data_IF_959536421991
#
_entry.id   IF_959536421991
#
_cell.length_a   1.000
_cell.length_b   1.000
_cell.length_c   1.000
_cell.angle_alpha   90.00
_cell.angle_beta   90.00
_cell.angle_gamma   90.00
#
_symmetry.space_group_name_H-M   'P 1'
#
loop_
_entity.id
_entity.type
_entity.pdbx_description
1 polymer ?
#
# COMPACT_ATOMS: atom_id res chain seq x y z
N UNK A 1 58.63 27.22 -77.59
CA UNK A 1 56.87 27.20 -77.46
C UNK A 1 57.13 25.85 -77.23
N UNK A 2 56.10 25.87 -76.24
CA UNK A 2 54.88 24.90 -76.14
C UNK A 2 54.78 23.71 -76.01
N UNK A 3 54.08 22.50 -75.43
CA UNK A 3 53.66 21.93 -74.05
C UNK A 3 53.56 20.94 -73.98
N UNK A 4 53.30 20.73 -73.02
CA UNK A 4 52.08 19.29 -72.05
C UNK A 4 52.72 18.77 -70.99
N UNK A 5 52.21 19.84 -69.62
CA UNK A 5 52.30 19.06 -68.29
C UNK A 5 51.68 17.49 -68.78
N UNK A 6 52.27 16.26 -68.29
CA UNK A 6 51.58 15.17 -67.56
C UNK A 6 51.72 15.33 -65.90
N UNK A 7 50.53 15.69 -65.39
CA UNK A 7 50.40 15.33 -64.00
C UNK A 7 49.91 13.89 -63.44
N UNK A 8 51.19 13.45 -62.92
CA UNK A 8 50.73 11.86 -61.99
C UNK A 8 49.95 12.59 -60.91
N UNK A 9 48.43 12.20 -61.06
CA UNK A 9 47.60 12.42 -60.06
C UNK A 9 47.36 10.93 -58.96
N UNK A 10 48.33 10.78 -57.84
CA UNK A 10 47.77 10.08 -57.05
C UNK A 10 46.53 10.11 -56.80
N UNK A 11 45.44 9.31 -57.14
CA UNK A 11 44.27 9.27 -56.14
C UNK A 11 44.26 8.27 -55.07
N UNK A 12 43.90 8.73 -54.13
CA UNK A 12 43.42 7.99 -52.67
C UNK A 12 42.35 7.03 -52.97
N UNK A 13 42.92 5.49 -52.66
CA UNK A 13 41.96 4.49 -52.65
C UNK A 13 41.21 4.91 -51.44
N UNK A 14 40.45 5.08 -50.81
CA UNK A 14 39.29 5.38 -50.52
C UNK A 14 37.73 4.24 -50.46
N UNK A 15 38.10 3.09 -49.87
CA UNK A 15 36.79 1.93 -50.37
C UNK A 15 35.39 2.79 -49.55
N UNK A 16 34.85 3.16 -50.41
CA UNK A 16 33.72 3.12 -50.15
C UNK A 16 32.81 2.03 -49.82
N UNK A 17 32.60 1.79 -48.40
CA UNK A 17 31.58 0.65 -47.63
C UNK A 17 30.75 1.09 -47.99
N UNK A 18 30.48 0.05 -49.20
CA UNK A 18 28.63 -0.39 -49.41
C UNK A 18 27.99 -0.76 -48.26
N UNK A 19 26.87 0.37 -47.53
CA UNK A 19 25.91 -0.22 -46.38
C UNK A 19 25.23 -1.72 -47.43
N UNK A 20 25.08 -3.05 -47.07
CA UNK A 20 24.14 -3.80 -47.62
C UNK A 20 23.49 -4.10 -46.44
N UNK A 21 21.93 -3.22 -47.01
CA UNK A 21 21.13 -3.48 -45.71
C UNK A 21 20.77 -5.27 -45.47
N UNK A 22 20.73 -5.13 -44.06
CA UNK A 22 20.62 -6.67 -43.90
C UNK A 22 18.81 -7.04 -44.33
N UNK A 23 18.71 -8.02 -45.42
CA UNK A 23 17.85 -8.35 -46.08
C UNK A 23 16.46 -8.78 -45.37
N UNK A 24 17.33 -9.37 -44.24
CA UNK A 24 15.72 -10.09 -43.44
C UNK A 24 14.44 -9.61 -43.29
N UNK A 25 14.42 -8.26 -43.12
CA UNK A 25 13.02 -7.56 -42.54
C UNK A 25 12.59 -6.95 -43.86
N UNK A 26 13.08 -6.98 -45.08
CA UNK A 26 12.40 -6.12 -46.10
C UNK A 26 11.69 -7.23 -46.58
N UNK A 27 11.84 -8.52 -46.81
CA UNK A 27 11.01 -9.69 -46.95
C UNK A 27 9.63 -9.55 -46.08
N UNK A 28 8.37 -9.54 -47.00
CA UNK A 28 7.11 -10.00 -46.65
C UNK A 28 7.29 -11.29 -45.82
N UNK A 29 7.39 -11.72 -46.02
CA UNK A 29 7.02 -12.99 -44.79
C UNK A 29 7.60 -12.62 -43.47
N UNK A 30 9.16 -11.77 -43.31
CA UNK A 30 9.64 -11.26 -42.05
C UNK A 30 8.32 -10.22 -41.17
N UNK A 31 7.15 -9.18 -42.42
CA UNK A 31 6.41 -8.49 -41.93
C UNK A 31 5.69 -9.29 -41.91
N UNK A 32 4.84 -9.98 -42.42
CA UNK A 32 3.90 -11.06 -41.60
C UNK A 32 4.02 -11.96 -40.56
N UNK A 33 5.07 -12.13 -39.93
CA UNK A 33 5.22 -13.10 -38.90
C UNK A 33 5.60 -11.91 -38.14
N UNK A 34 6.20 -11.04 -38.18
CA UNK A 34 5.98 -9.89 -36.98
C UNK A 34 4.88 -9.20 -36.66
N UNK A 35 3.59 -8.96 -37.46
CA UNK A 35 2.42 -8.72 -37.62
C UNK A 35 1.33 -9.74 -36.88
N UNK A 36 1.45 -10.82 -36.50
CA UNK A 36 1.08 -12.36 -36.11
C UNK A 36 1.49 -12.13 -34.98
N UNK A 37 2.99 -12.13 -34.18
CA UNK A 37 3.24 -11.71 -33.45
C UNK A 37 3.00 -10.71 -32.24
N UNK A 38 2.44 -9.73 -32.97
CA UNK A 38 2.02 -8.68 -32.85
C UNK A 38 0.30 -8.79 -31.85
N UNK A 39 -0.12 -9.60 -33.33
CA UNK A 39 -1.84 -9.74 -32.82
C UNK A 39 -2.12 -10.93 -31.73
N UNK A 40 -1.14 -11.71 -31.55
CA UNK A 40 -0.64 -13.26 -30.66
C UNK A 40 -0.94 -12.60 -29.35
N UNK A 41 0.36 -11.61 -29.19
CA UNK A 41 0.50 -10.77 -28.08
C UNK A 41 -0.88 -10.05 -27.54
N UNK A 42 -1.48 -9.10 -28.64
CA UNK A 42 -2.71 -8.45 -28.10
C UNK A 42 -3.63 -9.32 -27.41
N UNK A 43 -4.30 -10.62 -28.40
CA UNK A 43 -5.28 -11.42 -27.81
C UNK A 43 -4.81 -11.94 -26.86
N UNK A 44 -3.29 -12.39 -26.49
CA UNK A 44 -3.19 -13.26 -24.76
C UNK A 44 -3.26 -11.59 -23.92
N UNK A 45 -3.10 -10.73 -24.44
CA UNK A 45 -3.38 -9.59 -23.12
C UNK A 45 -4.71 -9.37 -22.77
N UNK A 46 -5.25 -9.04 -23.71
CA UNK A 46 -6.81 -9.22 -23.45
C UNK A 46 -7.45 -10.30 -23.12
N UNK A 47 -7.36 -11.31 -23.18
CA UNK A 47 -7.67 -12.94 -22.61
C UNK A 47 -7.54 -13.02 -20.93
N UNK A 48 -5.47 -12.41 -21.23
CA UNK A 48 -5.66 -12.21 -19.27
C UNK A 48 -6.22 -10.72 -18.75
N UNK A 49 -6.66 -10.01 -19.15
CA UNK A 49 -7.19 -9.32 -18.43
C UNK A 49 -8.22 -9.31 -18.20
N UNK A 50 -9.63 -9.53 -18.83
CA UNK A 50 -10.36 -10.16 -18.85
C UNK A 50 -10.84 -11.30 -18.38
N UNK A 51 -9.91 -12.36 -17.82
CA UNK A 51 -9.92 -13.21 -17.13
C UNK A 51 -9.92 -12.30 -15.89
N UNK A 52 -8.47 -11.48 -15.62
CA UNK A 52 -8.23 -10.89 -14.15
C UNK A 52 -9.20 -10.00 -13.67
N UNK A 53 -10.12 -9.05 -14.70
CA UNK A 53 -11.14 -8.52 -14.04
C UNK A 53 -12.34 -8.99 -13.93
N UNK A 54 -12.61 -10.28 -13.90
CA UNK A 54 -13.65 -11.47 -13.43
C UNK A 54 -13.77 -11.35 -12.10
N UNK A 55 -12.52 -11.31 -11.25
CA UNK A 55 -12.90 -11.45 -9.56
C UNK A 55 -12.49 -10.73 -9.09
N UNK A 56 -13.08 -9.98 -7.64
CA UNK A 56 -11.99 -8.87 -7.21
C UNK A 56 -11.85 -9.78 -5.59
N UNK A 57 -10.95 -9.49 -4.89
CA UNK A 57 -10.73 -9.59 -3.03
C UNK A 57 -11.93 -8.88 -2.42
N UNK A 58 -12.82 -9.50 -1.93
CA UNK A 58 -13.69 -8.89 -0.82
C UNK A 58 -12.82 -9.03 0.81
N UNK A 59 -12.61 -7.48 1.30
CA UNK A 59 -12.02 -7.63 2.03
C UNK A 59 -13.00 -8.24 3.31
N UNK A 60 -13.30 -9.07 4.57
CA UNK A 60 -13.73 -9.63 5.56
C UNK A 60 -12.90 -8.95 6.74
N UNK A 61 -13.46 -8.28 7.32
CA UNK A 61 -13.09 -7.66 8.39
C UNK A 61 -13.56 -8.23 9.49
N UNK A 62 -12.55 -9.06 10.33
CA UNK A 62 -13.11 -9.94 11.70
C UNK A 62 -14.14 -9.48 12.56
N UNK A 63 -14.92 -10.22 13.04
CA UNK A 63 -15.81 -9.56 14.15
C UNK A 63 -14.94 -10.10 15.17
N UNK A 64 -15.38 -8.99 16.03
CA UNK A 64 -14.97 -9.19 17.67
C UNK A 64 -15.62 -10.07 18.34
N UNK A 65 -14.90 -10.35 19.42
CA UNK A 65 -15.57 -11.61 20.67
C UNK A 65 -16.31 -10.67 22.23
N UNK A 66 -16.44 -11.20 22.84
CA UNK A 66 -17.09 -10.76 24.16
C UNK A 66 -15.63 -9.90 24.80
N UNK A 67 -14.77 -10.16 24.08
CA UNK A 67 -13.33 -9.59 24.99
C UNK A 67 -13.28 -8.19 24.00
N UNK A 68 -14.36 -7.48 23.19
CA UNK A 68 -13.87 -6.06 22.44
C UNK A 68 -12.89 -5.60 22.91
N UNK A 69 -12.24 -5.02 24.00
CA UNK A 69 -11.15 -4.08 24.23
C UNK A 69 -10.25 -4.28 23.62
N UNK A 70 -9.88 -5.93 23.46
CA UNK A 70 -8.84 -6.51 22.90
C UNK A 70 -8.55 -7.60 22.49
N UNK A 71 -7.81 -7.66 20.81
CA UNK A 71 -8.36 -8.59 20.28
C UNK A 71 -7.27 -9.03 19.13
N UNK A 72 -6.91 -10.38 19.42
CA UNK A 72 -5.07 -10.67 19.14
C UNK A 72 -5.73 -12.01 17.79
N UNK A 73 -5.94 -11.42 16.33
CA UNK A 73 -6.06 -12.70 15.86
C UNK A 73 -4.57 -12.58 14.81
N UNK A 74 -3.79 -12.13 15.86
CA UNK A 74 -2.24 -12.80 15.40
C UNK A 74 -1.51 -13.68 16.65
N UNK A 75 -2.10 -13.84 17.40
CA UNK A 75 -1.32 -14.65 18.71
C UNK A 75 -0.17 -14.17 19.10
N UNK A 76 0.20 -12.99 19.33
CA UNK A 76 1.33 -12.36 19.68
C UNK A 76 1.74 -11.62 21.14
N UNK A 77 0.42 -11.11 21.58
CA UNK A 77 0.24 -10.79 22.93
C UNK A 77 -0.17 -12.03 23.56
N UNK A 78 0.46 -11.80 24.87
CA UNK A 78 0.27 -13.03 26.23
C UNK A 78 -1.10 -12.44 27.19
N UNK A 79 -0.97 -13.14 27.90
CA UNK A 79 -2.12 -13.41 28.74
C UNK A 79 -2.37 -12.09 29.77
N UNK A 80 -1.24 -11.79 29.68
CA UNK A 80 -0.87 -10.41 30.85
C UNK A 80 -1.14 -9.46 30.52
N UNK A 81 -0.62 -8.90 29.30
CA UNK A 81 -0.72 -7.72 28.51
C UNK A 81 -1.84 -7.79 28.21
N UNK A 82 -3.13 -8.58 27.56
CA UNK A 82 -4.57 -8.53 27.07
C UNK A 82 -5.00 -8.52 28.64
N UNK A 83 -5.04 -8.94 29.51
CA UNK A 83 -5.95 -9.06 30.49
C UNK A 83 -5.45 -7.21 30.94
N UNK A 84 -4.64 -6.50 31.30
CA UNK A 84 -4.04 -5.40 31.37
C UNK A 84 -4.82 -4.59 30.68
N UNK A 85 -4.88 -4.91 29.32
CA UNK A 85 -5.87 -3.62 27.87
C UNK A 85 -7.09 -3.92 28.78
N UNK A 86 -7.40 -4.75 28.64
CA UNK A 86 -9.33 -5.29 28.71
C UNK A 86 -9.06 -4.62 29.92
N UNK A 87 -8.84 -4.73 31.23
CA UNK A 87 -8.76 -4.71 32.75
C UNK A 87 -9.14 -2.76 32.68
N UNK A 88 -7.94 -2.02 31.88
CA UNK A 88 -7.88 -0.78 31.95
C UNK A 88 -9.27 -0.15 31.27
N UNK A 89 -9.09 -0.25 29.55
CA UNK A 89 -9.92 0.01 28.83
C UNK A 89 -11.76 -0.12 29.57
N UNK A 90 -11.89 -0.99 30.15
CA UNK A 90 -13.15 -1.02 30.92
C UNK A 90 -13.20 0.00 32.31
N UNK A 91 -12.42 -0.20 32.47
CA UNK A 91 -12.37 1.43 33.73
C UNK A 91 -12.38 2.75 33.22
N UNK A 92 -11.66 2.66 32.08
CA UNK A 92 -11.40 4.08 30.99
C UNK A 92 -12.90 4.56 30.68
N UNK A 93 -13.70 3.19 29.97
CA UNK A 93 -15.25 3.23 29.33
C UNK A 93 -16.31 3.65 30.76
N UNK A 94 -16.30 3.25 31.80
CA UNK A 94 -17.07 3.79 32.96
C UNK A 94 -16.83 4.82 33.06
N UNK A 95 -15.91 5.44 33.20
CA UNK A 95 -15.09 6.87 34.11
C UNK A 95 -15.47 8.00 33.04
N UNK A 96 -15.20 7.92 31.16
CA UNK A 96 -15.23 8.56 30.10
C UNK A 96 -16.43 8.28 29.30
N UNK A 97 -16.76 7.07 29.34
CA UNK A 97 -17.56 6.97 27.98
C UNK A 97 -16.86 6.75 26.19
N UNK A 98 -15.41 6.92 26.78
CA UNK A 98 -14.45 7.01 25.55
C UNK A 98 -13.93 4.98 25.54
N UNK A 99 -13.80 5.09 24.46
CA UNK A 99 -13.38 3.41 24.10
C UNK A 99 -12.02 3.31 23.51
N UNK A 100 -11.07 2.99 23.85
CA UNK A 100 -9.98 2.39 23.67
C UNK A 100 -9.52 1.30 23.28
N UNK A 101 -9.43 0.54 21.72
CA UNK A 101 -9.49 -0.88 22.02
C UNK A 101 -7.71 -1.31 20.80
N UNK A 102 -7.63 -2.48 21.46
CA UNK A 102 -6.07 -2.68 20.82
C UNK A 102 -6.39 -4.21 19.96
N UNK A 103 -5.78 -4.03 18.72
CA UNK A 103 -6.14 -5.20 18.05
C UNK A 103 -4.85 -5.72 16.98
N UNK A 104 -4.54 -6.53 17.14
CA UNK A 104 -3.56 -7.41 15.98
C UNK A 104 -4.08 -8.36 14.68
N UNK A 105 -3.60 -8.12 14.09
CA UNK A 105 -4.22 -8.91 12.38
C UNK A 105 -2.96 -9.17 11.55
N UNK A 106 -2.58 -10.41 11.10
CA UNK A 106 -1.38 -11.26 10.55
C UNK A 106 -1.35 -9.93 9.08
N UNK A 107 -2.17 -9.29 8.46
CA UNK A 107 -2.22 -8.71 7.60
C UNK A 107 -3.66 -7.59 7.25
N UNK A 108 -3.68 -6.83 5.94
CA UNK A 108 -4.70 -5.56 5.91
C UNK A 108 -5.33 -6.28 4.51
N UNK A 109 -5.68 -7.81 4.30
CA UNK A 109 -6.41 -8.51 3.13
C UNK A 109 -5.65 -7.15 1.88
N UNK A 110 -4.67 -6.46 1.54
CA UNK A 110 -4.25 -6.11 0.22
C UNK A 110 -5.19 -4.75 0.33
N UNK A 111 -5.66 -4.17 1.42
CA UNK A 111 -6.08 -3.10 1.60
C UNK A 111 -4.79 -1.98 2.21
N UNK A 112 -5.04 -0.73 1.91
CA UNK A 112 -4.08 -0.43 3.35
C UNK A 112 -4.06 -0.15 4.27
N UNK A 113 -3.60 0.20 5.10
CA UNK A 113 -3.28 0.21 6.73
C UNK A 113 -4.45 1.06 7.17
N UNK A 114 -4.55 2.28 6.37
CA UNK A 114 -5.54 3.11 6.69
C UNK A 114 -6.93 3.09 6.08
N UNK A 115 -7.57 2.58 5.66
CA UNK A 115 -8.85 1.90 5.01
C UNK A 115 -9.15 0.90 5.80
N UNK A 116 -8.16 -0.09 6.23
CA UNK A 116 -8.66 -1.38 6.82
C UNK A 116 -8.98 -1.10 8.29
N UNK A 117 -7.99 -0.09 8.65
CA UNK A 117 -8.39 0.30 10.08
C UNK A 117 -9.88 1.50 10.00
N UNK A 118 -9.82 2.45 9.17
CA UNK A 118 -11.44 2.74 9.48
C UNK A 118 -12.70 1.89 9.02
N UNK A 119 -12.47 1.18 8.25
CA UNK A 119 -13.34 -0.06 7.77
C UNK A 119 -13.60 -0.70 9.25
N UNK A 120 -12.92 -1.35 9.92
CA UNK A 120 -12.64 -2.12 11.47
C UNK A 120 -13.65 -1.51 12.57
N UNK A 121 -12.96 0.01 12.45
CA UNK A 121 -13.41 0.82 13.47
C UNK A 121 -14.94 1.27 13.44
N UNK A 122 -15.30 1.51 12.22
CA UNK A 122 -16.60 1.74 11.92
C UNK A 122 -17.74 0.37 12.01
N UNK A 123 -17.01 -0.95 11.39
CA UNK A 123 -17.59 -1.98 11.75
C UNK A 123 -18.01 -2.01 13.14
N UNK A 124 -16.83 -2.15 13.67
CA UNK A 124 -17.33 -2.50 15.47
C UNK A 124 -17.94 -1.63 15.85
N UNK A 125 -17.98 -0.62 15.48
CA UNK A 125 -18.82 0.56 16.30
C UNK A 125 -18.17 1.07 17.24
N UNK A 126 -16.73 1.57 17.46
CA UNK A 126 -16.01 1.67 18.15
C UNK A 126 -16.12 3.04 18.67
N UNK A 127 -16.55 3.49 20.36
CA UNK A 127 -16.53 4.54 21.22
C UNK A 127 -18.02 5.19 20.99
N UNK A 128 -18.78 6.06 21.21
CA UNK A 128 -19.74 6.52 21.30
C UNK A 128 -20.53 7.78 20.34
N UNK A 129 -21.56 6.81 19.49
CA UNK A 129 -21.97 7.51 17.98
C UNK A 129 -22.18 9.33 18.62
N UNK A 130 -22.50 9.17 19.56
CA UNK A 130 -22.93 10.98 19.78
C UNK A 130 -21.49 11.86 19.94
N UNK A 131 -20.72 10.87 21.09
CA UNK A 131 -19.92 11.64 21.03
C UNK A 131 -18.28 11.91 20.14
N UNK A 132 -17.92 10.47 19.47
CA UNK A 132 -16.98 10.15 18.47
C UNK A 132 -15.44 10.03 18.86
N UNK A 133 -16.06 8.91 20.04
CA UNK A 133 -14.45 9.36 21.53
C UNK A 133 -13.81 7.36 21.11
N UNK A 134 -13.82 7.02 20.25
CA UNK A 134 -13.77 5.73 19.67
C UNK A 134 -11.80 5.98 19.23
N UNK A 135 -11.14 4.94 20.35
CA UNK A 135 -9.67 4.90 19.19
C UNK A 135 -9.54 3.22 19.20
N UNK A 136 -8.85 3.43 18.02
CA UNK A 136 -8.49 1.37 17.81
C UNK A 136 -6.76 2.21 17.32
N UNK A 137 -6.04 1.03 18.23
CA UNK A 137 -4.62 0.69 18.08
C UNK A 137 -4.66 -0.50 17.84
N UNK A 138 -4.28 -0.49 16.13
CA UNK A 138 -4.00 -1.38 14.94
C UNK A 138 -2.36 -1.67 15.13
N UNK A 139 -2.18 -3.28 15.10
CA UNK A 139 -0.98 -3.51 14.26
C UNK A 139 -1.53 -4.91 13.31
N UNK A 140 -0.24 -4.77 12.26
CA UNK A 140 -0.18 -5.54 11.41
C UNK A 140 1.03 -6.44 11.65
N UNK A 141 1.10 -8.16 11.98
CA UNK A 141 1.90 -8.44 12.12
C UNK A 141 2.50 -9.18 11.04
N UNK A 142 2.49 -9.00 9.72
CA UNK A 142 3.07 -9.33 8.63
C UNK A 142 4.78 -9.20 9.03
N UNK A 143 5.63 -10.39 8.63
CA UNK A 143 6.69 -11.08 9.03
C UNK A 143 7.90 -10.18 8.47
N UNK A 144 8.00 -9.01 7.17
CA UNK A 144 8.82 -8.66 6.48
C UNK A 144 8.39 -7.43 6.28
N UNK A 145 6.74 -7.09 7.36
CA UNK A 145 6.90 -5.64 7.11
C UNK A 145 5.06 -5.39 7.84
N UNK A 146 5.89 -5.51 9.48
CA UNK A 146 5.21 -4.68 10.38
C UNK A 146 4.64 -3.52 10.23
N UNK A 147 3.75 -3.11 10.70
CA UNK A 147 2.63 -1.85 10.70
C UNK A 147 2.02 -1.46 12.11
N UNK A 148 1.69 0.11 12.43
CA UNK A 148 1.23 0.31 13.45
C UNK A 148 0.26 1.19 13.02
N UNK A 149 -1.11 1.48 13.10
CA UNK A 149 -2.37 2.78 13.09
C UNK A 149 -2.55 2.87 14.74
N UNK A 150 -2.92 4.25 14.71
CA UNK A 150 -3.79 4.64 15.51
C UNK A 150 -4.59 5.74 15.20
N UNK A 151 -6.17 5.43 14.86
CA UNK A 151 -7.32 6.03 14.01
C UNK A 151 -8.01 6.41 15.99
N UNK A 152 -7.91 7.68 15.45
CA UNK A 152 -8.76 8.44 16.63
C UNK A 152 -9.98 8.81 16.00
N UNK A 153 -11.07 8.83 16.67
CA UNK A 153 -12.28 9.59 16.73
C UNK A 153 -12.04 10.94 16.81
N UNK A 154 -13.23 12.17 16.22
CA UNK A 154 -13.30 13.29 15.96
C UNK A 154 -13.41 13.75 17.27
N UNK A 155 -14.30 13.46 18.30
CA UNK A 155 -14.34 13.30 19.86
C UNK A 155 -13.28 13.85 20.75
N UNK A 156 -11.92 12.80 20.36
CA UNK A 156 -10.66 13.04 21.08
C UNK A 156 -9.65 13.63 19.91
N UNK A 157 -9.72 14.62 19.10
CA UNK A 157 -8.46 14.81 18.34
C UNK A 157 -8.03 16.59 19.49
N UNK A 158 -8.88 16.82 20.09
CA UNK A 158 -8.19 18.07 21.18
C UNK A 158 -7.17 17.49 21.78
N UNK A 159 -7.07 15.95 22.18
CA UNK A 159 -6.61 15.22 23.48
C UNK A 159 -5.64 14.54 22.80
N UNK A 160 -5.76 14.33 21.40
CA UNK A 160 -5.16 13.16 20.36
C UNK A 160 -4.85 13.27 19.21
N UNK A 161 -4.29 14.67 18.82
CA UNK A 161 -4.09 15.23 17.08
C UNK A 161 -3.09 14.51 16.73
N UNK A 162 -3.09 14.15 15.43
CA UNK A 162 -2.87 13.61 14.44
C UNK A 162 -0.96 13.15 14.88
N UNK A 163 -0.72 14.71 15.13
CA UNK A 163 0.83 14.87 15.31
C UNK A 163 1.49 14.32 16.64
N UNK A 164 0.44 14.08 17.50
CA UNK A 164 0.62 13.46 19.32
C UNK A 164 0.39 12.13 18.60
N UNK A 165 -0.70 11.78 18.05
CA UNK A 165 -0.56 10.41 17.86
C UNK A 165 1.55 9.44 16.98
N UNK A 166 1.12 10.54 16.09
CA UNK A 166 1.95 10.08 15.73
C UNK A 166 3.71 10.04 16.50
N UNK A 167 3.90 11.04 17.35
CA UNK A 167 4.51 10.69 18.51
C UNK A 167 4.66 9.67 19.68
N UNK A 168 3.39 9.04 19.81
CA UNK A 168 3.29 8.11 20.60
C UNK A 168 3.62 6.92 20.17
N UNK A 169 3.02 6.96 18.83
CA UNK A 169 3.79 5.82 17.76
C UNK A 169 5.24 5.93 17.80
N UNK A 170 5.97 6.81 17.55
CA UNK A 170 8.02 7.10 17.63
C UNK A 170 7.94 6.71 18.55
N UNK A 171 7.40 6.60 19.92
CA UNK A 171 8.24 6.40 21.07
C UNK A 171 7.88 5.26 21.66
N UNK A 172 6.50 4.55 21.27
CA UNK A 172 6.21 3.29 22.48
C UNK A 172 6.06 1.84 21.49
N UNK A 173 5.29 2.48 19.97
CA UNK A 173 5.54 1.35 19.34
C UNK A 173 6.62 0.94 18.41
N UNK A 174 7.01 1.71 17.23
CA UNK A 174 7.98 1.54 16.59
C UNK A 174 9.03 0.32 16.48
N UNK A 175 9.54 0.67 17.46
CA UNK A 175 11.07 0.17 17.86
C UNK A 175 10.66 -1.24 18.59
N UNK A 176 10.12 -1.69 19.48
CA UNK A 176 9.58 -3.01 19.78
C UNK A 176 8.51 -3.83 19.65
N UNK A 177 7.83 -3.10 18.19
CA UNK A 177 6.96 -3.44 17.02
C UNK A 177 8.53 -4.71 16.19
N UNK A 178 9.14 -3.38 15.90
CA UNK A 178 10.21 -3.98 14.88
C UNK A 178 10.99 -5.45 15.47
N UNK A 179 11.00 -4.88 16.66
CA UNK A 179 12.27 -6.12 17.04
C UNK A 179 11.13 -7.35 17.51
N UNK A 180 9.32 -7.57 17.25
CA UNK A 180 8.97 -8.31 17.72
C UNK A 180 8.44 -8.23 18.79
N UNK A 181 8.63 -7.24 19.84
CA UNK A 181 8.45 -7.35 21.24
C UNK A 181 7.07 -6.61 21.33
N UNK A 182 6.19 -7.47 20.96
CA UNK A 182 4.58 -6.81 20.87
C UNK A 182 4.03 -6.58 22.11
N UNK A 183 4.26 -7.30 23.12
CA UNK A 183 3.41 -6.86 24.26
C UNK A 183 3.78 -5.59 24.80
N UNK A 184 5.45 -5.40 25.01
CA UNK A 184 5.59 -4.00 25.21
C UNK A 184 5.06 -2.70 24.15
N UNK A 185 5.17 -3.02 22.45
CA UNK A 185 4.67 -2.15 21.61
C UNK A 185 3.33 -2.05 21.90
N UNK A 186 2.43 -3.24 22.58
CA UNK A 186 0.86 -2.44 22.89
C UNK A 186 0.25 -2.06 24.17
N UNK A 187 1.35 -2.39 24.94
CA UNK A 187 1.10 -2.25 26.06
C UNK A 187 1.48 -1.17 26.39
N UNK A 188 2.48 -0.28 26.32
CA UNK A 188 2.59 1.05 26.50
C UNK A 188 2.56 2.27 25.50
N UNK A 189 2.13 1.95 24.47
CA UNK A 189 1.20 2.05 23.48
C UNK A 189 -0.16 2.83 24.01
N UNK A 190 -0.67 1.70 24.23
CA UNK A 190 -2.46 1.61 25.13
C UNK A 190 -2.18 2.74 26.39
N UNK A 191 -1.23 2.03 27.39
CA UNK A 191 -1.30 3.03 28.35
C UNK A 191 -0.49 4.57 28.07
N UNK A 192 -0.12 4.98 26.83
CA UNK A 192 0.23 6.26 26.75
C UNK A 192 -1.15 6.93 26.02
N UNK A 193 -1.76 6.37 25.29
CA UNK A 193 -3.01 7.03 24.87
C UNK A 193 -3.96 6.91 25.77
N UNK A 194 -4.49 6.13 26.65
CA UNK A 194 -5.35 5.96 27.77
C UNK A 194 -4.90 7.32 28.82
N UNK A 195 -3.76 7.48 29.09
CA UNK A 195 -3.55 8.79 29.72
C UNK A 195 -4.13 10.04 29.33
N UNK A 196 -3.67 10.28 28.09
CA UNK A 196 -4.26 11.26 27.05
C UNK A 196 -5.47 11.34 27.13
N UNK A 197 -6.63 10.31 27.06
CA UNK A 197 -7.82 10.35 27.39
C UNK A 197 -8.41 10.74 28.64
N UNK A 198 -7.88 9.99 29.62
CA UNK A 198 -8.23 10.46 31.04
C UNK A 198 -7.92 12.17 31.02
N UNK A 199 -7.07 12.70 30.77
CA UNK A 199 -7.03 13.97 31.00
C UNK A 199 -7.80 15.16 30.04
N UNK A 200 -7.66 14.61 29.26
CA UNK A 200 -9.45 15.64 28.42
C UNK A 200 -10.04 15.27 28.84
N UNK A 201 -10.68 14.04 30.06
CA UNK A 201 -11.97 14.35 30.34
C UNK A 201 -11.87 15.01 31.53
N UNK A 202 -11.05 15.46 32.26
CA UNK A 202 -10.55 16.10 33.52
C UNK A 202 -10.65 15.13 34.57
N UNK A 203 -10.10 13.69 34.02
CA UNK A 203 -10.17 12.79 35.29
C UNK A 203 -9.00 12.15 35.97
N UNK A 204 -8.65 12.15 36.67
CA UNK A 204 -6.91 11.35 37.37
C UNK A 204 -6.81 10.24 36.98
N UNK A 205 -5.80 10.14 36.58
CA UNK A 205 -5.04 8.64 35.84
C UNK A 205 -5.22 7.18 37.09
N UNK A 206 -5.74 6.25 37.10
CA UNK A 206 -5.63 5.50 37.97
C UNK A 206 -4.40 5.15 38.54
N UNK A 207 -3.70 4.84 39.12
CA UNK A 207 -1.94 4.03 39.63
C UNK A 207 -1.80 2.59 39.00
N UNK A 208 -3.34 2.05 38.52
CA UNK A 208 -2.96 1.19 37.51
C UNK A 208 -2.36 1.14 35.96
N UNK A 209 -2.44 2.59 35.85
CA UNK A 209 -2.35 2.98 34.23
C UNK A 209 -0.94 2.99 34.33
N UNK A 210 0.16 2.24 34.21
CA UNK A 210 1.21 2.09 34.10
C UNK A 210 1.86 1.74 33.43
N UNK A 211 3.05 1.85 32.43
CA UNK A 211 4.11 0.78 31.63
C UNK A 211 4.91 0.07 33.03
N UNK A 212 4.43 -1.37 32.84
CA UNK A 212 4.76 -2.53 32.71
C UNK A 212 6.16 -3.18 32.41
N UNK A 213 6.64 -4.38 33.50
CA UNK A 213 7.66 -5.39 32.97
C UNK A 213 7.04 -6.20 31.90
N UNK A 214 6.97 -6.05 30.62
CA UNK A 214 6.63 -6.63 29.65
C UNK A 214 7.22 -8.15 29.16
N UNK A 215 6.38 -9.40 29.34
CA UNK A 215 7.27 -10.84 28.83
C UNK A 215 6.81 -11.03 27.32
N UNK A 216 8.43 -10.64 26.64
CA UNK A 216 7.72 -10.62 25.35
C UNK A 216 8.68 -12.19 24.86
N UNK A 217 9.66 -12.46 25.45
CA UNK A 217 10.64 -13.54 25.31
C UNK A 217 10.27 -15.22 25.59
N UNK A 218 9.00 -15.13 26.88
CA UNK A 218 9.13 -16.14 27.80
C UNK A 218 7.45 -16.79 27.88
N UNK A 219 6.79 -15.64 27.48
CA UNK A 219 5.31 -16.17 27.66
C UNK A 219 4.64 -16.75 26.62
N UNK A 220 3.44 -17.83 26.97
CA UNK A 220 2.64 -18.34 25.76
C UNK A 220 2.04 -17.06 25.60
N UNK A 221 1.86 -16.74 23.63
CA UNK A 221 1.16 -15.81 23.27
C UNK A 221 -0.03 -16.49 22.47
N UNK A 222 -0.14 -18.08 22.44
CA UNK A 222 -1.24 -18.86 21.95
C UNK A 222 -2.18 -19.33 22.71
N UNK A 223 -3.34 -19.72 22.49
CA UNK A 223 -4.17 -20.16 23.49
C UNK A 223 -5.01 -19.11 24.82
N UNK A 224 -4.91 -18.06 24.46
CA UNK A 224 -5.31 -17.11 25.19
C UNK A 224 -6.64 -16.70 24.90
N UNK A 225 -7.52 -15.70 25.78
CA UNK A 225 -8.63 -15.65 25.98
C UNK A 225 -9.03 -14.30 24.32
N UNK A 226 -8.08 -14.02 23.65
CA UNK A 226 -8.46 -12.58 22.89
C UNK A 226 -8.09 -13.35 21.62
N UNK A 227 -7.30 -14.54 21.73
CA UNK A 227 -7.04 -15.05 20.65
C UNK A 227 -8.23 -15.62 19.72
N UNK A 228 -8.73 -14.53 18.59
CA UNK A 228 -9.29 -15.07 17.18
C UNK A 228 -8.74 -15.60 16.20
N UNK A 229 -9.85 -16.42 15.35
CA UNK A 229 -9.04 -16.84 14.02
C UNK A 229 -9.81 -15.52 13.39
N UNK A 230 -8.44 -15.29 12.40
CA UNK A 230 -8.22 -14.13 11.03
C UNK A 230 -9.02 -14.77 9.82
N UNK A 231 -10.10 -14.01 9.71
CA UNK A 231 -10.53 -14.71 8.21
C UNK A 231 -9.97 -14.03 7.17
N UNK A 232 -9.63 -14.72 6.09
CA UNK A 232 -8.98 -14.50 4.85
C UNK A 232 -10.12 -14.11 4.20
N UNK A 233 -9.15 -13.28 3.06
CA UNK A 233 -9.92 -12.56 1.93
C UNK A 233 -11.15 -13.18 1.20
N UNK A 234 -12.25 -12.59 0.33
CA UNK A 234 -12.97 -13.90 -0.40
C UNK A 234 -13.00 -13.39 -1.88
N UNK A 235 -12.96 -14.44 -2.39
CA UNK A 235 -13.08 -13.75 -3.55
C UNK A 235 -14.53 -14.33 -4.59
N UNK A 236 -14.73 -12.59 -4.23
CA UNK A 236 -16.04 -12.84 -5.28
C UNK A 236 -16.35 -11.96 -6.38
N UNK A 237 -17.03 -12.60 -7.35
CA UNK A 237 -17.52 -11.57 -8.75
C UNK A 237 -17.56 -10.55 -8.78
N UNK A 238 -16.83 -9.76 -10.12
CA UNK A 238 -16.57 -8.37 -9.93
C UNK A 238 -18.08 -7.99 -10.60
N UNK A 239 -18.81 -7.11 -9.44
CA UNK A 239 -19.80 -6.80 -10.12
C UNK A 239 -20.22 -5.17 -9.90
N UNK A 240 -18.87 -4.84 -10.40
CA UNK A 240 -19.07 -3.59 -10.60
C UNK A 240 -19.60 -2.86 -11.98
N UNK A 241 -19.76 -1.31 -12.21
CA UNK A 241 -21.00 -0.83 -13.43
C UNK A 241 -20.22 -1.30 -14.57
N UNK A 242 -20.56 -1.92 -15.94
CA UNK A 242 -20.08 -1.70 -16.64
C UNK A 242 -19.07 -0.84 -17.49
N UNK A 243 -19.32 0.88 -17.21
CA UNK A 243 -18.67 1.51 -17.18
C UNK A 243 -17.20 2.05 -16.24
N UNK A 244 -17.20 1.28 -15.47
CA UNK A 244 -16.16 1.32 -14.63
C UNK A 244 -14.77 0.67 -15.18
N UNK A 245 -15.36 -0.72 -15.52
CA UNK A 245 -14.78 -2.06 -16.20
C UNK A 245 -14.46 -1.34 -17.65
N UNK A 246 -15.18 -1.32 -17.90
CA UNK A 246 -14.54 -0.02 -19.78
C UNK A 246 -13.55 0.77 -19.05
N UNK A 247 -13.89 1.53 -18.73
CA UNK A 247 -12.70 3.01 -18.06
C UNK A 247 -11.18 2.01 -17.73
N UNK A 248 -11.30 0.86 -16.91
CA UNK A 248 -10.29 0.34 -16.49
C UNK A 248 -9.37 -0.42 -17.82
N UNK A 249 -10.25 -0.90 -18.53
CA UNK A 249 -9.65 -1.42 -19.77
C UNK A 249 -9.85 -0.92 -21.35
N UNK A 250 -9.98 0.63 -20.94
CA UNK A 250 -9.27 1.43 -22.12
C UNK A 250 -8.40 1.84 -21.34
N UNK A 251 -7.75 1.89 -20.05
CA UNK A 251 -6.53 2.75 -19.61
C UNK A 251 -5.43 1.45 -19.56
N UNK A 252 -5.79 0.22 -19.07
CA UNK A 252 -5.03 -1.15 -19.65
C UNK A 252 -4.68 -1.08 -21.05
N UNK A 253 -5.53 -1.26 -22.01
CA UNK A 253 -5.74 -1.79 -23.42
C UNK A 253 -4.48 0.14 -23.74
N UNK A 254 -4.77 1.20 -23.30
CA UNK A 254 -3.67 2.06 -23.74
C UNK A 254 -2.15 1.77 -23.10
N UNK A 255 -2.21 1.38 -22.03
CA UNK A 255 -0.82 1.24 -21.88
C UNK A 255 0.05 -0.01 -22.52
N UNK A 256 -0.93 -0.91 -22.38
CA UNK A 256 -0.35 -2.28 -23.79
C UNK A 256 0.04 -1.77 -24.43
N UNK A 257 -1.32 -0.85 -25.72
CA UNK A 257 -0.77 -0.30 -26.89
C UNK A 257 0.43 0.54 -26.48
N UNK A 258 0.81 1.65 -25.94
CA UNK A 258 1.96 2.29 -25.79
C UNK A 258 3.15 1.56 -25.74
N UNK A 259 3.32 0.24 -25.03
CA UNK A 259 4.25 -1.04 -24.39
C UNK A 259 4.59 -1.02 -26.22
N UNK A 260 4.03 -2.07 -26.49
CA UNK A 260 4.10 -2.66 -28.01
C UNK A 260 4.54 -1.42 -29.07
N UNK A 261 4.07 -0.11 -29.05
CA UNK A 261 4.62 0.45 -29.38
C UNK A 261 6.22 1.11 -29.51
N UNK A 262 6.43 0.90 -28.12
CA UNK A 262 7.64 1.44 -27.51
C UNK A 262 8.96 0.34 -27.85
N UNK A 263 8.29 -1.03 -27.76
CA UNK A 263 8.99 -2.01 -28.03
C UNK A 263 9.27 -2.10 -29.78
N UNK A 264 8.58 -1.73 -30.28
CA UNK A 264 8.52 -1.67 -32.12
C UNK A 264 9.73 -0.99 -32.34
N UNK A 265 9.44 0.66 -31.49
CA UNK A 265 10.56 1.44 -31.50
C UNK A 265 11.74 0.94 -31.47
N UNK A 266 12.31 0.35 -30.49
CA UNK A 266 13.69 -0.01 -29.43
C UNK A 266 14.03 -0.81 -30.93
N UNK A 267 13.09 -2.07 -31.05
CA UNK A 267 13.71 -2.92 -31.98
C UNK A 267 14.02 -2.37 -33.49
N UNK A 268 13.12 -1.48 -33.74
CA UNK A 268 13.57 -0.30 -35.52
C UNK A 268 14.51 0.44 -35.00
N UNK A 269 15.37 1.00 -33.79
CA UNK A 269 16.24 1.81 -33.85
C UNK A 269 17.55 0.49 -33.33
N UNK A 270 17.32 -0.41 -32.71
CA UNK A 270 18.64 -1.35 -33.01
C UNK A 270 18.62 -1.99 -34.43
N UNK A 271 17.72 -2.21 -35.30
CA UNK A 271 17.81 -2.29 -36.98
C UNK A 271 18.21 -1.09 -37.97
N UNK A 272 17.96 -0.21 -37.48
CA UNK A 272 18.36 1.08 -38.51
C UNK A 272 19.81 2.08 -37.55
N UNK A 273 19.85 1.57 -36.67
CA UNK A 273 21.18 2.23 -35.73
C UNK A 273 22.13 1.79 -36.05
N UNK A 274 22.97 0.69 -37.36
CA UNK A 274 23.81 0.25 -37.30
C UNK A 274 25.08 1.08 -38.54
N UNK A 275 24.60 2.34 -38.28
CA UNK A 275 25.09 3.41 -39.80
C UNK A 275 25.61 4.45 -39.05
N UNK A 276 25.33 4.99 -38.41
CA UNK A 276 26.11 6.44 -38.25
C UNK A 276 27.34 6.71 -36.76
N UNK A 277 28.39 6.27 -36.70
CA UNK A 277 29.21 6.64 -35.19
C UNK A 277 29.79 8.32 -36.06
N UNK A 278 29.35 9.22 -35.48
CA UNK A 278 30.24 10.80 -35.09
C UNK A 278 29.40 11.18 -34.08
N UNK A 279 29.52 11.33 -32.78
CA UNK A 279 29.78 12.44 -31.62
C UNK A 279 28.87 13.89 -31.52
N UNK A 280 29.00 14.09 -30.44
CA UNK A 280 28.29 15.36 -30.08
C UNK A 280 27.88 16.46 -30.33
N UNK A 281 26.66 16.49 -29.46
CA UNK A 281 25.51 17.49 -29.26
C UNK A 281 24.86 17.89 -27.89
N UNK A 282 25.38 18.74 -27.21
CA UNK A 282 24.69 18.71 -25.66
C UNK A 282 23.67 19.88 -25.42
N UNK A 283 22.18 19.22 -25.16
CA UNK A 283 21.08 19.82 -24.77
C UNK A 283 20.30 20.05 -25.68
N UNK A 284 18.79 19.85 -24.59
CA UNK A 284 18.39 19.78 -23.96
C UNK A 284 16.77 19.95 -23.87
N UNK A 285 15.82 19.75 -22.87
CA UNK A 285 14.01 19.49 -22.83
C UNK A 285 13.38 18.53 -23.28
N UNK A 286 12.83 17.84 -22.51
CA UNK A 286 12.02 18.10 -21.81
C UNK A 286 12.11 17.26 -20.69
N UNK A 287 11.87 17.62 -19.09
CA UNK A 287 12.09 17.28 -18.06
C UNK A 287 10.29 17.42 -17.74
N UNK A 288 10.09 16.46 -17.50
CA UNK A 288 8.45 15.74 -17.50
C UNK A 288 8.57 14.52 -16.33
N UNK A 289 8.69 14.77 -15.31
CA UNK A 289 8.64 14.41 -13.71
C UNK A 289 6.64 13.91 -13.86
N UNK A 290 6.47 13.04 -14.09
CA UNK A 290 5.24 12.43 -13.98
C UNK A 290 5.22 11.79 -12.40
N UNK A 291 4.69 12.99 -11.63
CA UNK A 291 4.40 12.17 -10.41
C UNK A 291 3.11 12.53 -10.70
N UNK A 292 2.37 10.82 -10.45
CA UNK A 292 1.01 10.21 -10.64
C UNK A 292 0.21 11.05 -8.89
N UNK A 293 0.23 11.82 -9.00
CA UNK A 293 -0.91 12.57 -7.64
C UNK A 293 -2.23 12.23 -8.27
N UNK A 294 -2.77 11.13 -7.44
CA UNK A 294 -3.89 10.70 -7.63
C UNK A 294 -4.95 11.40 -6.50
N UNK A 295 -5.52 12.66 -7.36
CA UNK A 295 -6.81 13.06 -6.49
C UNK A 295 -7.70 12.94 -6.39
N UNK A 296 -8.16 12.63 -5.62
CA UNK A 296 -9.60 12.10 -4.71
C UNK A 296 -11.18 12.46 -5.30
N UNK A 297 -11.58 11.96 -5.16
CA UNK A 297 -13.57 12.71 -5.50
C UNK A 297 -14.21 11.07 -5.74
N UNK A 298 -14.90 10.58 -4.44
CA UNK A 298 -15.85 11.55 -3.86
C UNK A 298 -17.22 10.69 -4.33
N UNK A 299 -17.45 9.63 -3.71
CA UNK A 299 -18.75 8.85 -4.33
C UNK A 299 -19.53 8.07 -2.92
N UNK A 300 -20.67 8.70 -2.28
CA UNK A 300 -21.09 7.97 -1.18
C UNK A 300 -22.07 6.72 -0.98
N UNK A 301 -22.11 5.94 -0.21
CA UNK A 301 -23.47 5.68 0.45
C UNK A 301 -23.33 4.61 1.94
N UNK A 302 -23.18 4.59 2.77
CA UNK A 302 -23.49 3.62 3.72
C UNK A 302 -23.39 4.01 4.82
N UNK A 303 -24.67 4.71 5.46
CA UNK A 303 -24.99 5.39 6.65
C UNK A 303 -24.79 4.31 8.02
N UNK A 304 -23.44 5.07 8.96
CA UNK A 304 -23.79 4.43 10.51
C UNK A 304 -22.09 4.56 11.12
N UNK A 305 -22.14 6.02 11.81
CA UNK A 305 -21.17 6.27 12.69
C UNK A 305 -19.79 6.75 11.99
N UNK A 306 -19.30 7.81 11.91
CA UNK A 306 -17.95 7.95 11.10
C UNK A 306 -16.69 8.20 11.92
N UNK A 307 -15.78 7.35 11.87
CA UNK A 307 -14.50 7.48 12.29
C UNK A 307 -13.67 7.95 11.00
N UNK A 308 -13.64 9.43 11.21
CA UNK A 308 -13.27 10.43 10.44
C UNK A 308 -12.12 11.66 10.72
N UNK A 309 -11.62 11.18 12.34
CA UNK A 309 -11.24 12.30 13.20
C UNK A 309 -9.88 12.38 13.03
N UNK A 310 -8.88 11.42 11.97
CA UNK A 310 -7.47 11.03 11.83
C UNK A 310 -6.56 10.31 12.52
N UNK A 311 -5.56 10.25 13.13
CA UNK A 311 -4.49 9.26 13.34
C UNK A 311 -3.15 9.48 12.92
N UNK A 312 -2.35 8.29 12.90
CA UNK A 312 -1.33 8.38 12.26
C UNK A 312 -0.83 6.66 12.31
N UNK A 313 0.32 6.12 10.80
CA UNK A 313 0.43 5.15 11.06
C UNK A 313 2.17 4.95 11.01
N UNK A 314 2.73 4.07 11.35
CA UNK A 314 4.45 3.57 11.00
C UNK A 314 4.54 2.25 10.83
#
# INVERSE_FOLDING_TARGET
MSSRRKKHVYAPNSPYYSYRKPKFIEHPAAKVLVFLVCVFITIVGVKHFYDEGKYKYSINIPEHTEYFYVEDYSGVLNQKTEKYILDEAVKLNKATSAQVVVVTVPNTQHQSLEDFSIELANEWGIGDRALDNGVLLLFTTAYDDPHVRLEIGKGLEGAISDGKAGRILDKYAVEPKDDGLWNTAAGDTFTAVIKEVYKEYGKEVPDSVTSQEWEDDNAPTKGTFADSDFPGPVLIANDDPFFEQLIDAIIMFGYHAFLVIMIFMLILYTIFDRGNGSSSGRGGFFGGSLSGGSSGGGGYSGGGGSFGGGGASR
#
